data_IF_717674078018
#
_entry.id   IF_717674078018
#
_cell.length_a   1.000
_cell.length_b   1.000
_cell.length_c   1.000
_cell.angle_alpha   90.00
_cell.angle_beta   90.00
_cell.angle_gamma   90.00
#
_symmetry.space_group_name_H-M   'P 1'
#
loop_
_entity.id
_entity.type
_entity.pdbx_description
1 polymer ?
#
# COMPACT_ATOMS: atom_id res chain seq x y z
N UNK A 1 9.94 22.24 36.59
CA UNK A 1 10.54 21.39 36.01
C UNK A 1 10.08 21.06 34.71
N UNK A 2 10.57 21.65 33.66
CA UNK A 2 10.21 21.25 32.50
C UNK A 2 10.74 19.90 32.01
N UNK A 3 10.44 18.52 32.37
CA UNK A 3 10.45 17.76 31.75
C UNK A 3 9.80 17.31 30.05
N UNK A 4 10.47 18.30 28.78
CA UNK A 4 10.39 17.86 27.62
C UNK A 4 11.01 16.58 27.68
N UNK A 5 10.41 15.43 27.80
CA UNK A 5 10.47 14.70 26.95
C UNK A 5 10.40 14.18 25.38
N UNK A 6 12.22 14.47 25.42
CA UNK A 6 12.70 14.19 23.93
C UNK A 6 12.43 12.44 23.60
N UNK A 7 11.33 12.23 23.21
CA UNK A 7 10.26 11.12 22.20
C UNK A 7 11.67 11.69 20.80
N UNK A 8 12.43 10.66 20.84
CA UNK A 8 13.01 11.28 19.83
C UNK A 8 12.63 10.49 18.74
N UNK A 9 12.00 11.77 17.45
CA UNK A 9 10.78 11.63 16.47
C UNK A 9 11.29 10.39 15.89
N UNK A 10 10.96 8.88 15.66
CA UNK A 10 10.99 7.94 15.23
C UNK A 10 11.39 8.30 13.67
N UNK A 11 12.64 8.14 13.34
CA UNK A 11 12.83 8.23 11.94
C UNK A 11 13.02 6.35 10.85
N UNK A 12 11.65 6.83 10.43
CA UNK A 12 11.03 6.06 9.31
C UNK A 12 12.19 5.37 8.14
N UNK A 13 12.78 4.49 7.64
CA UNK A 13 12.94 4.10 6.25
C UNK A 13 11.76 3.84 4.97
N UNK A 14 12.43 3.92 3.90
CA UNK A 14 11.26 3.38 2.69
C UNK A 14 10.94 1.53 3.34
N UNK A 15 11.66 0.95 3.96
CA UNK A 15 11.32 -0.55 4.21
C UNK A 15 10.21 -0.63 5.24
N UNK A 16 10.72 0.48 6.21
CA UNK A 16 9.86 0.93 7.71
C UNK A 16 8.60 1.10 6.71
N UNK A 17 7.98 1.76 6.04
CA UNK A 17 6.79 2.90 5.96
C UNK A 17 5.97 1.99 4.84
N UNK A 18 7.26 0.90 4.28
CA UNK A 18 6.08 -0.38 3.16
C UNK A 18 5.63 -1.21 4.03
N UNK A 19 6.41 -1.62 5.15
CA UNK A 19 6.04 -2.49 6.41
C UNK A 19 4.50 -2.12 6.93
N UNK A 20 4.85 -1.42 7.90
CA UNK A 20 3.62 -0.40 8.51
C UNK A 20 2.87 -0.26 7.36
N UNK A 21 2.41 0.11 6.36
CA UNK A 21 1.19 0.37 5.33
C UNK A 21 1.10 -1.16 4.67
N UNK A 22 1.53 -1.90 5.10
CA UNK A 22 1.54 -2.97 4.58
C UNK A 22 1.63 -3.08 2.55
N UNK A 23 2.47 -2.12 2.06
CA UNK A 23 1.84 -1.58 0.83
C UNK A 23 3.52 -1.87 0.40
N UNK A 24 3.28 -1.73 -1.50
CA UNK A 24 4.32 -2.37 -2.57
C UNK A 24 4.71 -0.42 -2.56
N UNK A 25 6.09 -0.70 -2.88
CA UNK A 25 6.85 0.88 -3.17
C UNK A 25 6.37 1.47 -4.31
N UNK A 26 5.00 0.39 -5.17
CA UNK A 26 4.79 1.89 -6.28
C UNK A 26 3.10 2.39 -5.66
N UNK A 27 2.76 1.80 -4.80
CA UNK A 27 1.51 2.12 -3.98
C UNK A 27 1.59 3.25 -3.11
N UNK A 28 3.20 3.20 -2.65
CA UNK A 28 3.66 4.77 -1.82
C UNK A 28 4.33 5.51 -3.04
N UNK A 29 4.62 5.50 -4.08
CA UNK A 29 4.61 6.37 -5.02
C UNK A 29 3.66 6.97 -5.83
N UNK A 30 2.16 6.04 -5.98
CA UNK A 30 0.74 6.74 -5.71
C UNK A 30 0.27 7.43 -5.14
N UNK A 31 0.47 7.31 -4.14
CA UNK A 31 -0.13 7.84 -2.47
C UNK A 31 0.56 9.08 -2.53
N UNK A 32 1.90 8.95 -2.90
CA UNK A 32 2.03 10.53 -2.68
C UNK A 32 2.36 11.34 -3.94
N UNK A 33 2.22 11.21 -5.00
CA UNK A 33 1.88 11.70 -6.05
C UNK A 33 0.03 12.50 -6.08
N UNK A 34 -0.19 14.09 -5.59
CA UNK A 34 -1.34 14.05 -6.10
C UNK A 34 -2.25 13.45 -6.82
N UNK A 35 -1.86 13.91 -8.09
CA UNK A 35 -2.93 13.88 -9.23
C UNK A 35 -2.81 11.80 -9.68
N UNK A 36 -1.84 11.47 -8.80
CA UNK A 36 -2.49 9.80 -9.04
C UNK A 36 -2.91 9.17 -7.28
N UNK A 37 -2.91 9.78 -6.44
CA UNK A 37 -3.65 9.91 -4.90
C UNK A 37 -4.63 9.25 -5.09
N UNK A 38 -5.47 8.48 -4.74
CA UNK A 38 -6.75 7.78 -4.50
C UNK A 38 -7.43 8.82 -3.84
N UNK A 39 -8.74 8.91 -4.42
CA UNK A 39 -9.99 10.02 -4.09
C UNK A 39 -10.48 10.31 -2.84
N UNK A 40 -10.51 9.23 -2.34
CA UNK A 40 -10.69 8.85 -0.61
C UNK A 40 -9.79 9.26 0.28
N UNK A 41 -8.30 10.18 -0.48
CA UNK A 41 -7.56 10.24 0.89
C UNK A 41 -8.06 11.59 0.52
N UNK A 42 -7.92 12.27 2.09
CA UNK A 42 -7.86 14.36 1.97
C UNK A 42 -6.66 14.90 1.63
N UNK A 43 -5.57 14.04 1.42
CA UNK A 43 -4.08 14.45 1.23
C UNK A 43 -3.53 13.83 0.92
N UNK A 44 -2.02 14.05 -0.08
CA UNK A 44 -1.09 13.13 -0.60
C UNK A 44 -0.45 12.51 0.65
N UNK A 45 0.08 11.17 0.30
CA UNK A 45 1.15 10.67 1.52
C UNK A 45 2.11 11.94 1.65
N UNK A 46 2.73 11.76 3.04
CA UNK A 46 3.76 13.12 3.37
C UNK A 46 5.18 12.37 2.62
N UNK A 47 5.72 13.88 1.85
CA UNK A 47 7.52 13.36 1.77
C UNK A 47 8.44 13.46 2.51
N UNK A 48 9.40 12.35 2.38
CA UNK A 48 10.64 12.67 2.89
C UNK A 48 10.84 14.00 3.39
N UNK A 49 11.06 14.57 4.66
CA UNK A 49 11.48 15.70 4.86
C UNK A 49 12.87 15.84 5.34
N UNK A 50 13.22 14.02 5.11
CA UNK A 50 15.16 14.14 6.00
C UNK A 50 15.74 13.85 4.48
N UNK A 51 16.97 14.59 4.01
CA UNK A 51 17.50 14.62 2.84
C UNK A 51 18.26 13.35 3.26
N UNK A 52 18.47 11.85 2.72
CA UNK A 52 19.30 10.98 2.59
C UNK A 52 18.64 10.04 1.07
N UNK A 53 19.39 9.13 1.25
CA UNK A 53 19.11 7.73 0.80
C UNK A 53 19.64 6.41 1.54
N UNK A 54 18.59 5.65 1.70
CA UNK A 54 16.90 5.92 1.77
C UNK A 54 16.43 6.84 2.13
N UNK A 55 15.11 7.24 1.32
CA UNK A 55 14.27 8.30 1.90
C UNK A 55 14.07 7.90 3.20
N UNK A 56 13.64 9.26 4.17
CA UNK A 56 13.73 8.83 5.86
C UNK A 56 12.27 9.87 6.02
N UNK A 57 11.53 9.36 6.73
CA UNK A 57 10.02 10.11 7.35
C UNK A 57 10.33 9.96 8.51
N UNK A 58 10.15 11.07 9.35
CA UNK A 58 9.47 10.86 11.03
C UNK A 58 8.56 10.40 10.98
N UNK A 59 8.11 9.88 12.53
CA UNK A 59 6.66 9.05 12.94
C UNK A 59 5.84 10.41 12.75
N UNK A 60 6.29 11.06 13.69
CA UNK A 60 5.23 12.56 13.66
C UNK A 60 4.75 12.58 13.00
N UNK A 61 5.24 12.50 11.19
CA UNK A 61 4.87 13.35 10.02
C UNK A 61 3.77 12.35 9.79
N UNK A 62 4.13 10.66 9.89
CA UNK A 62 3.16 10.01 9.49
C UNK A 62 1.61 9.47 9.91
N UNK A 63 2.34 9.96 11.62
CA UNK A 63 0.48 10.06 12.48
C UNK A 63 -0.53 11.76 11.76
N UNK A 64 0.50 12.68 11.91
CA UNK A 64 -0.66 13.41 11.46
C UNK A 64 -1.05 13.50 10.64
N UNK A 65 0.13 12.49 9.23
CA UNK A 65 -1.18 12.18 7.81
C UNK A 65 -2.19 11.21 7.87
N UNK A 66 -1.66 10.04 8.99
CA UNK A 66 -2.89 8.99 9.63
C UNK A 66 -4.23 9.89 10.03
N UNK A 67 -4.06 11.02 11.39
CA UNK A 67 -4.84 11.62 11.58
C UNK A 67 -5.94 12.13 10.65
N UNK A 68 -5.10 13.22 9.62
CA UNK A 68 -6.02 14.03 8.11
C UNK A 68 -6.77 13.21 7.82
N UNK A 69 -6.35 11.96 7.00
CA UNK A 69 -6.97 10.75 6.09
C UNK A 69 -7.70 9.88 6.32
N UNK A 70 -7.91 9.96 8.22
CA UNK A 70 -8.80 8.55 8.77
C UNK A 70 -8.17 7.50 8.41
N UNK A 71 -6.89 6.93 8.25
CA UNK A 71 -6.09 6.12 8.19
C UNK A 71 -5.57 5.92 9.63
N UNK A 72 -6.36 4.75 10.22
CA UNK A 72 -6.05 4.13 11.39
C UNK A 72 -5.23 2.92 11.05
N UNK A 73 -3.64 2.74 10.91
CA UNK A 73 -2.93 1.44 11.24
C UNK A 73 -3.56 0.42 11.80
N UNK A 74 -4.20 -0.99 10.99
CA UNK A 74 -4.60 -2.04 11.61
C UNK A 74 -3.53 -2.94 12.59
N UNK A 75 -3.32 -2.15 13.96
CA UNK A 75 -3.67 -2.93 15.05
C UNK A 75 -4.75 -3.85 15.81
N UNK A 76 -5.93 -3.40 14.93
CA UNK A 76 -7.41 -3.77 15.27
C UNK A 76 -7.91 -4.61 14.23
N UNK A 77 -7.64 -4.46 13.40
CA UNK A 77 -8.82 -5.51 12.47
C UNK A 77 -8.80 -6.78 12.40
N UNK A 78 -9.57 -7.86 12.97
CA UNK A 78 -10.02 -9.12 12.54
C UNK A 78 -9.23 -9.63 11.80
N UNK A 79 -7.94 -10.57 11.42
CA UNK A 79 -7.62 -11.02 10.09
C UNK A 79 -8.90 -11.52 9.32
N UNK A 80 -9.14 -10.72 8.70
CA UNK A 80 -10.20 -10.69 7.83
C UNK A 80 -9.03 -12.42 6.83
N UNK A 81 -9.66 -13.39 7.23
CA UNK A 81 -9.17 -14.69 6.60
C UNK A 81 -9.62 -14.34 4.96
N UNK A 82 -8.50 -14.21 3.88
CA UNK A 82 -8.27 -14.18 2.61
C UNK A 82 -9.03 -16.01 2.07
N UNK A 83 -10.07 -15.94 1.81
CA UNK A 83 -10.99 -17.58 1.75
C UNK A 83 -9.54 -17.71 0.36
N UNK A 84 -8.78 -18.81 0.33
CA UNK A 84 -8.24 -19.55 -0.66
C UNK A 84 -8.91 -19.10 -2.26
N UNK A 85 -9.11 -18.36 -2.30
CA UNK A 85 -9.11 -18.62 -4.54
C UNK A 85 -9.13 -19.94 -4.83
N UNK A 86 -9.77 -20.73 -4.54
CA UNK A 86 -9.97 -22.01 -5.24
C UNK A 86 -10.05 -21.98 -6.68
N UNK A 87 -8.32 -22.66 -7.23
CA UNK A 87 -8.08 -22.66 -8.25
C UNK A 87 -8.91 -23.77 -8.97
N UNK A 88 -9.77 -23.24 -9.47
CA UNK A 88 -11.04 -24.18 -10.27
C UNK A 88 -10.81 -24.16 -11.84
N UNK A 89 -9.40 -24.84 -11.67
CA UNK A 89 -9.26 -25.62 -13.07
C UNK A 89 -10.25 -26.61 -13.85
N UNK A 90 -10.82 -25.77 -14.48
CA UNK A 90 -11.97 -26.77 -15.08
C UNK A 90 -11.70 -27.44 -16.50
N UNK A 91 -11.48 -28.55 -15.99
CA UNK A 91 -10.85 -29.85 -17.00
C UNK A 91 -11.83 -29.85 -18.14
N UNK A 92 -11.60 -29.31 -19.06
CA UNK A 92 -12.88 -29.41 -20.01
C UNK A 92 -11.81 -29.99 -21.58
N UNK A 93 -11.49 -31.56 -21.25
CA UNK A 93 -11.04 -32.41 -22.05
C UNK A 93 -11.95 -32.10 -23.55
N UNK A 94 -11.52 -31.26 -24.41
CA UNK A 94 -11.93 -30.97 -25.83
C UNK A 94 -11.57 -32.21 -27.03
N UNK A 95 -12.25 -33.23 -27.46
CA UNK A 95 -11.88 -33.65 -28.31
C UNK A 95 -12.09 -33.45 -29.45
N UNK A 96 -11.59 -33.79 -30.68
CA UNK A 96 -12.05 -33.95 -32.01
C UNK A 96 -12.19 -32.69 -33.08
N UNK A 97 -11.30 -32.36 -34.14
CA UNK A 97 -11.42 -32.24 -35.46
C UNK A 97 -13.15 -31.81 -35.46
N UNK A 98 -13.05 -30.91 -36.27
CA UNK A 98 -14.00 -30.68 -37.50
C UNK A 98 -13.60 -29.76 -38.78
N UNK A 99 -12.85 -30.29 -40.36
CA UNK A 99 -13.23 -29.85 -41.56
C UNK A 99 -13.38 -28.87 -41.63
N UNK A 100 -12.36 -28.22 -42.61
CA UNK A 100 -12.24 -26.46 -42.96
C UNK A 100 -13.33 -26.07 -43.74
N UNK A 101 -13.95 -24.83 -43.90
CA UNK A 101 -14.66 -24.32 -45.16
C UNK A 101 -13.77 -23.32 -45.39
N UNK A 102 -13.45 -23.20 -46.85
CA UNK A 102 -13.17 -22.22 -48.06
C UNK A 102 -14.28 -20.79 -48.05
N UNK A 103 -13.84 -19.91 -48.72
CA UNK A 103 -14.47 -19.36 -49.91
C UNK A 103 -14.68 -17.63 -49.07
N UNK A 104 -14.77 -16.57 -49.69
CA UNK A 104 -14.78 -16.37 -51.23
C UNK A 104 -13.23 -15.77 -51.78
#
# INVERSE_FOLDING_TARGET
MTNTSHKSDEILITDDVLSRYKISRSTLYFWSTPSRMPSYFAQPFPQPKINGSPKRWRLSDLLAWEDNVGIKPEADQPTSQGDPAKQQASDADHPDNHAGYNVP
#
